data_IF_470897073976
#
_entry.id   IF_470897073976
#
_cell.length_a   1.000
_cell.length_b   1.000
_cell.length_c   1.000
_cell.angle_alpha   90.00
_cell.angle_beta   90.00
_cell.angle_gamma   90.00
#
_symmetry.space_group_name_H-M   'P 1'
#
loop_
_entity.id
_entity.type
_entity.pdbx_description
1 polymer ?
#
# COMPACT_ATOMS: atom_id res chain seq x y z
N UNK A 1 -13.67 6.99 10.62
CA UNK A 1 -12.54 8.15 9.99
C UNK A 1 -12.51 9.40 10.23
N UNK A 2 -13.90 10.14 9.38
CA UNK A 2 -13.59 11.65 9.51
C UNK A 2 -13.52 12.15 11.14
N UNK A 3 -14.15 11.73 11.90
CA UNK A 3 -14.18 12.75 13.21
C UNK A 3 -13.06 12.11 13.94
N UNK A 4 -11.69 11.55 13.76
CA UNK A 4 -11.09 11.14 14.12
C UNK A 4 -9.27 12.43 13.66
N UNK A 5 -9.96 12.48 12.51
CA UNK A 5 -8.84 13.50 11.50
C UNK A 5 -9.01 14.63 11.81
N UNK A 6 -10.15 14.99 12.31
CA UNK A 6 -10.36 16.26 12.88
C UNK A 6 -9.84 16.63 14.60
N UNK A 7 -8.90 15.87 15.43
CA UNK A 7 -8.31 16.12 16.33
C UNK A 7 -7.27 15.54 16.49
N UNK A 8 -6.59 14.90 15.52
CA UNK A 8 -5.00 14.18 15.06
C UNK A 8 -4.40 15.01 13.94
N UNK A 9 -3.12 15.40 14.15
CA UNK A 9 -2.36 15.86 13.06
C UNK A 9 -2.57 14.65 11.97
N UNK A 10 -2.87 15.54 10.76
CA UNK A 10 -3.00 14.46 9.66
C UNK A 10 -1.72 13.31 9.52
N UNK A 11 -0.65 13.65 9.70
CA UNK A 11 0.50 13.41 9.58
C UNK A 11 1.15 12.00 10.46
N UNK A 12 0.19 12.30 11.50
CA UNK A 12 0.53 10.65 12.21
C UNK A 12 -0.21 9.95 11.72
N UNK A 13 -1.27 10.38 11.78
CA UNK A 13 -2.43 9.39 11.27
C UNK A 13 -2.09 9.12 9.58
N UNK A 14 -1.55 9.31 8.88
CA UNK A 14 -1.12 8.81 7.45
C UNK A 14 0.21 7.98 7.50
N UNK A 15 1.09 8.35 8.53
CA UNK A 15 2.59 7.81 8.62
C UNK A 15 2.38 6.36 9.45
N UNK A 16 1.21 6.78 10.54
CA UNK A 16 0.52 4.79 11.20
C UNK A 16 0.40 4.11 10.49
N UNK A 17 -0.39 4.67 9.13
CA UNK A 17 -1.35 3.74 8.15
C UNK A 17 -0.48 3.23 7.00
N UNK A 18 0.86 3.83 6.79
CA UNK A 18 1.60 3.49 5.51
C UNK A 18 2.61 2.50 6.65
N UNK A 19 2.75 2.71 7.91
CA UNK A 19 3.61 1.34 8.77
C UNK A 19 2.98 0.43 8.87
N UNK A 20 1.52 0.39 9.19
CA UNK A 20 0.73 -1.32 9.71
C UNK A 20 0.93 -1.27 8.06
N UNK A 21 0.33 -0.60 7.20
CA UNK A 21 0.60 -1.29 5.72
C UNK A 21 1.59 -1.99 5.17
N UNK A 22 2.97 -1.51 5.85
CA UNK A 22 4.62 -1.72 5.44
C UNK A 22 4.74 -3.64 6.71
N UNK A 23 4.09 -3.27 7.33
CA UNK A 23 3.95 -4.62 8.42
C UNK A 23 3.01 -5.99 8.24
N UNK A 24 1.87 -5.21 7.38
CA UNK A 24 0.95 -6.64 6.37
C UNK A 24 1.48 -6.98 5.55
N UNK A 25 2.35 -6.32 4.47
CA UNK A 25 3.32 -7.12 3.73
C UNK A 25 4.44 -7.74 3.99
N UNK A 26 4.90 -7.14 4.82
CA UNK A 26 5.98 -8.27 5.76
C UNK A 26 5.55 -9.36 6.39
N UNK A 27 4.44 -9.50 7.09
CA UNK A 27 3.85 -10.51 6.92
C UNK A 27 3.70 -11.50 5.81
N UNK A 28 2.81 -10.76 4.87
CA UNK A 28 2.65 -11.79 3.51
C UNK A 28 3.49 -12.34 3.17
N UNK A 29 4.69 -11.47 2.99
CA UNK A 29 6.31 -12.09 2.66
C UNK A 29 7.07 -13.20 3.10
N UNK A 30 6.32 -13.39 4.65
CA UNK A 30 6.54 -14.90 5.19
C UNK A 30 5.90 -16.14 5.00
N UNK A 31 4.74 -15.94 3.90
CA UNK A 31 4.13 -17.32 3.40
C UNK A 31 5.01 -18.12 2.65
N UNK A 32 4.63 -19.06 3.62
CA UNK A 32 5.47 -20.31 3.21
C UNK A 32 4.32 -21.31 2.90
N UNK A 33 4.82 -22.35 1.72
CA UNK A 33 4.05 -23.70 1.60
C UNK A 33 3.86 -25.18 2.64
N UNK A 34 4.52 -24.98 3.60
CA UNK A 34 4.56 -25.84 5.36
C UNK A 34 2.97 -25.16 6.10
N UNK A 35 2.10 -24.10 5.70
CA UNK A 35 2.07 -23.62 6.58
C UNK A 35 0.36 -24.53 6.68
N UNK A 36 -0.06 -25.08 8.04
CA UNK A 36 -1.23 -26.03 7.99
C UNK A 36 -2.43 -25.10 8.27
N UNK A 37 -2.32 -23.80 7.95
CA UNK A 37 -3.80 -22.38 8.11
C UNK A 37 -3.64 -21.06 7.28
N UNK A 38 -3.14 -21.72 6.02
CA UNK A 38 -2.86 -20.46 4.85
C UNK A 38 -3.91 -19.63 4.73
N UNK A 39 -4.98 -20.03 4.68
CA UNK A 39 -6.56 -18.86 4.52
C UNK A 39 -6.46 -17.87 5.64
N UNK A 40 -6.46 -19.13 6.73
CA UNK A 40 -6.47 -17.41 8.14
C UNK A 40 -5.05 -16.71 8.43
N UNK A 41 -4.15 -17.18 8.17
CA UNK A 41 -2.88 -15.87 7.93
C UNK A 41 -2.97 -15.21 6.70
N UNK A 42 -3.57 -15.44 5.19
CA UNK A 42 -4.03 -14.26 4.46
C UNK A 42 -4.77 -13.68 5.01
N UNK A 43 -5.80 -13.83 5.68
CA UNK A 43 -7.43 -13.46 5.72
C UNK A 43 -6.37 -12.14 7.15
N UNK A 44 -5.90 -12.74 8.18
CA UNK A 44 -5.00 -11.78 8.81
C UNK A 44 -4.43 -10.44 8.33
N UNK A 45 -3.37 -10.93 7.21
CA UNK A 45 -2.65 -9.98 6.65
C UNK A 45 -3.33 -9.25 6.01
N UNK A 46 -4.57 -9.19 4.96
CA UNK A 46 -5.35 -8.12 4.42
C UNK A 46 -6.02 -7.59 5.41
N UNK A 47 -6.34 -7.79 6.48
CA UNK A 47 -6.86 -7.10 7.42
C UNK A 47 -6.17 -5.76 7.80
N UNK A 48 -4.50 -6.20 8.29
CA UNK A 48 -3.65 -5.35 8.37
C UNK A 48 -3.51 -4.34 7.45
N UNK A 49 -3.44 -4.70 6.06
CA UNK A 49 -3.08 -3.96 5.11
C UNK A 49 -4.40 -2.82 4.63
N UNK A 50 -5.80 -3.20 4.95
CA UNK A 50 -6.65 -2.82 4.70
C UNK A 50 -7.17 -1.57 5.71
N UNK A 51 -6.44 -1.85 7.40
CA UNK A 51 -6.81 -1.27 8.03
C UNK A 51 -5.50 -0.03 7.63
N UNK A 52 -4.64 -0.31 7.06
CA UNK A 52 -2.99 0.75 7.02
C UNK A 52 -3.93 1.82 5.86
N UNK A 53 -4.67 1.02 4.80
CA UNK A 53 -5.08 2.07 3.53
C UNK A 53 -6.59 2.64 4.06
N UNK A 54 -7.03 1.99 5.07
CA UNK A 54 -8.24 2.97 5.51
C UNK A 54 -7.81 4.20 6.42
N UNK A 55 -6.56 4.44 7.05
CA UNK A 55 -5.91 5.34 8.16
C UNK A 55 -5.12 6.22 6.81
N UNK A 56 -4.41 5.95 5.98
CA UNK A 56 -3.92 6.74 4.90
C UNK A 56 -4.29 7.05 4.32
N UNK A 57 -5.95 6.79 3.87
CA UNK A 57 -6.79 6.88 2.28
C UNK A 57 -7.65 8.56 3.28
N UNK A 58 -7.74 8.62 4.32
CA UNK A 58 -8.52 9.19 4.60
C UNK A 58 -8.37 10.89 4.95
N UNK A 59 -6.98 11.14 5.91
CA UNK A 59 -6.01 12.30 5.98
C UNK A 59 -5.73 12.39 4.85
N UNK A 60 -4.93 11.72 3.79
CA UNK A 60 -4.70 12.04 3.09
C UNK A 60 -4.84 13.03 1.60
N UNK A 61 -6.23 12.40 1.84
CA UNK A 61 -7.60 12.89 0.43
C UNK A 61 -7.98 14.37 0.98
N UNK A 62 -8.40 14.57 2.49
CA UNK A 62 -8.87 15.19 3.18
C UNK A 62 -7.04 16.78 3.22
N UNK A 63 -6.30 16.31 3.37
CA UNK A 63 -5.23 17.37 3.48
C UNK A 63 -4.96 18.11 1.87
N UNK A 64 -4.66 16.92 1.41
CA UNK A 64 -5.10 17.56 -0.41
C UNK A 64 -5.84 18.45 -1.13
N UNK A 65 -7.34 18.02 -0.28
CA UNK A 65 -8.51 19.10 -0.56
C UNK A 65 -7.73 20.22 0.14
N UNK A 66 -7.82 20.14 1.21
CA UNK A 66 -7.93 21.34 2.55
C UNK A 66 -7.13 22.29 1.50
N UNK A 67 -5.86 21.87 0.77
CA UNK A 67 -4.73 22.45 0.08
C UNK A 67 -5.14 23.38 -1.19
N UNK A 68 -6.30 23.08 -1.54
CA UNK A 68 -6.32 23.70 -3.00
C UNK A 68 -7.69 24.54 -2.97
N UNK A 69 -8.18 25.63 -3.75
CA UNK A 69 -9.29 25.80 -3.78
C UNK A 69 -10.31 25.87 -4.29
N UNK A 70 -12.12 25.86 -3.84
CA UNK A 70 -12.91 25.63 -4.04
C UNK A 70 -13.17 24.93 -5.90
N UNK A 71 -12.45 26.03 -6.18
CA UNK A 71 -12.81 26.06 -7.81
C UNK A 71 -12.01 24.89 -8.47
N UNK A 72 -10.89 24.53 -7.71
CA UNK A 72 -9.71 23.18 -8.00
C UNK A 72 -9.78 21.94 -7.92
N UNK A 73 -10.97 21.94 -6.77
CA UNK A 73 -11.19 20.46 -6.75
C UNK A 73 -11.32 19.39 -7.75
N UNK A 74 -12.24 20.21 -8.62
CA UNK A 74 -11.80 18.51 -9.71
C UNK A 74 -10.56 18.39 -10.06
N UNK A 75 -9.74 19.55 -10.59
CA UNK A 75 -8.04 19.05 -10.81
C UNK A 75 -7.81 18.70 -9.64
N UNK A 76 -7.71 18.91 -8.58
CA UNK A 76 -6.89 18.39 -7.48
C UNK A 76 -7.51 16.91 -7.21
N UNK A 77 -8.53 16.49 -7.26
CA UNK A 77 -9.01 14.89 -7.24
C UNK A 77 -8.70 14.28 -8.51
N UNK A 78 -8.37 14.75 -9.85
CA UNK A 78 -8.22 14.25 -11.14
C UNK A 78 -6.43 13.66 -10.99
N UNK A 79 -6.00 14.97 -10.72
CA UNK A 79 -4.35 14.71 -10.34
C UNK A 79 -4.84 13.61 -8.96
N UNK A 80 -5.12 13.32 -7.89
CA UNK A 80 -4.95 12.69 -7.14
C UNK A 80 -5.52 11.25 -7.59
N UNK A 81 -6.76 11.02 -8.38
CA UNK A 81 -6.88 9.56 -9.39
C UNK A 81 -5.56 9.24 -10.42
N UNK A 82 -5.08 10.08 -11.06
CA UNK A 82 -3.93 9.51 -11.83
C UNK A 82 -2.85 9.19 -11.13
N UNK A 83 -2.24 9.66 -9.88
CA UNK A 83 -1.04 9.46 -9.02
C UNK A 83 -1.32 8.00 -8.40
N UNK A 84 -2.45 8.11 -7.95
CA UNK A 84 -2.71 6.48 -7.49
C UNK A 84 -2.76 5.46 -8.64
N UNK A 85 -3.49 5.61 -9.93
CA UNK A 85 -3.67 5.07 -10.58
C UNK A 85 -2.47 4.71 -10.96
N UNK A 86 -1.51 5.62 -11.51
CA UNK A 86 0.16 5.34 -12.18
C UNK A 86 0.71 4.02 -10.94
N UNK A 87 0.65 4.36 -9.53
CA UNK A 87 1.04 3.82 -8.77
C UNK A 87 0.56 2.43 -8.64
N UNK A 88 -0.78 1.82 -8.50
CA UNK A 88 -1.61 0.73 -9.12
C UNK A 88 -0.84 -0.08 -10.31
N UNK A 89 -0.62 0.86 -11.48
CA UNK A 89 0.05 0.57 -12.78
C UNK A 89 1.57 -0.10 -12.03
N UNK A 90 2.23 0.77 -11.82
CA UNK A 90 3.67 0.28 -11.13
C UNK A 90 3.78 -0.83 -9.94
N UNK A 91 2.83 -0.71 -9.53
CA UNK A 91 3.38 -1.83 -8.42
C UNK A 91 2.54 -3.76 -9.02
N UNK A 92 1.64 -3.39 -9.98
CA UNK A 92 1.03 -4.91 -11.03
C UNK A 92 2.35 -4.96 -11.75
N UNK A 93 3.06 -3.95 -12.36
CA UNK A 93 4.17 -4.31 -13.37
C UNK A 93 5.59 -5.04 -12.66
N UNK A 94 5.47 -4.66 -11.60
CA UNK A 94 6.70 -5.48 -10.61
C UNK A 94 6.73 -6.47 -10.02
N UNK A 95 5.16 -6.83 -9.43
CA UNK A 95 4.39 -8.47 -9.53
C UNK A 95 4.31 -9.31 -10.98
N UNK A 96 3.83 -8.85 -11.89
CA UNK A 96 3.84 -9.72 -13.41
C UNK A 96 5.91 -9.68 -13.47
N UNK A 97 6.40 -8.29 -13.68
CA UNK A 97 7.91 -8.89 -13.65
C UNK A 97 8.18 -10.07 -12.93
N UNK A 98 7.89 -9.86 -11.45
CA UNK A 98 8.90 -11.11 -10.37
C UNK A 98 8.19 -12.32 -11.04
N UNK A 99 6.42 -12.52 -11.30
CA UNK A 99 6.19 -13.93 -11.80
C UNK A 99 6.83 -14.36 -12.99
N UNK A 100 6.95 -13.43 -13.69
CA UNK A 100 8.03 -13.70 -15.34
C UNK A 100 9.14 -13.99 -15.29
N UNK A 101 10.02 -13.81 -13.92
CA UNK A 101 10.97 -13.95 -13.99
C UNK A 101 11.65 -15.52 -13.31
N UNK A 102 10.66 -15.58 -12.32
CA UNK A 102 10.36 -16.78 -11.37
C UNK A 102 10.02 -17.69 -11.42
N UNK A 103 8.58 -17.77 -12.19
CA UNK A 103 7.64 -18.56 -12.65
C UNK A 103 7.42 -19.29 -14.52
N UNK A 104 7.96 -17.92 -14.80
CA UNK A 104 8.47 -18.11 -16.47
C UNK A 104 7.28 -17.69 -17.22
N UNK A 105 7.05 -17.92 -18.39
CA UNK A 105 5.91 -17.90 -19.43
C UNK A 105 5.28 -19.13 -20.15
N UNK A 106 4.78 -20.12 -18.92
CA UNK A 106 4.56 -21.39 -18.78
C UNK A 106 2.86 -21.40 -19.00
N UNK A 107 2.00 -22.01 -19.50
CA UNK A 107 0.48 -21.93 -19.52
C UNK A 107 -0.33 -22.67 -18.53
N UNK A 108 0.66 -23.52 -17.23
CA UNK A 108 0.25 -24.63 -16.75
C UNK A 108 0.96 -24.52 -15.26
N UNK A 109 0.79 -24.03 -14.14
CA UNK A 109 1.35 -23.78 -13.23
C UNK A 109 0.59 -25.17 -11.96
N UNK A 110 2.07 -26.17 -12.07
CA UNK A 110 1.64 -27.44 -11.64
C UNK A 110 2.34 -27.27 -10.11
N UNK A 111 2.13 -28.31 -9.63
CA UNK A 111 3.07 -28.87 -8.26
C UNK A 111 3.89 -28.28 -8.00
N UNK A 112 5.23 -28.22 -8.98
CA UNK A 112 6.41 -28.18 -8.89
C UNK A 112 6.83 -26.52 -8.80
N UNK A 113 6.29 -25.61 -9.47
CA UNK A 113 6.19 -24.47 -9.71
C UNK A 113 5.80 -23.92 -8.06
N UNK A 114 4.92 -24.48 -7.40
CA UNK A 114 4.63 -23.52 -5.85
C UNK A 114 5.60 -22.80 -4.87
N UNK A 115 6.94 -23.59 -5.25
CA UNK A 115 8.41 -22.50 -4.58
C UNK A 115 8.57 -21.57 -5.42
N UNK A 116 8.94 -21.47 -6.71
CA UNK A 116 8.68 -20.20 -7.71
C UNK A 116 7.88 -19.20 -7.15
N UNK A 117 6.79 -19.65 -7.50
CA UNK A 117 5.27 -19.01 -6.94
C UNK A 117 5.43 -17.98 -6.09
N UNK A 118 5.94 -18.54 -4.99
CA UNK A 118 6.01 -17.81 -3.41
C UNK A 118 7.16 -17.36 -3.77
N UNK A 119 8.27 -17.56 -3.56
CA UNK A 119 9.75 -16.67 -4.29
C UNK A 119 9.21 -15.28 -4.42
N UNK A 120 8.61 -15.60 -5.97
CA UNK A 120 7.88 -14.36 -6.72
C UNK A 120 7.32 -13.46 -5.85
N UNK A 121 6.04 -14.30 -5.11
CA UNK A 121 5.56 -13.32 -4.18
C UNK A 121 6.38 -12.74 -3.38
N UNK A 122 6.96 -13.02 -2.51
CA UNK A 122 7.69 -12.77 -1.08
C UNK A 122 8.83 -11.62 -1.62
N UNK A 123 9.69 -11.28 -2.96
CA UNK A 123 10.00 -10.76 -3.52
C UNK A 123 9.08 -9.45 -4.08
N UNK A 124 8.05 -9.78 -4.73
CA UNK A 124 7.08 -8.54 -4.65
C UNK A 124 6.80 -7.79 -3.77
N UNK A 125 6.81 -8.98 -2.72
CA UNK A 125 5.60 -7.91 -1.34
C UNK A 125 7.29 -6.99 -0.41
N UNK A 126 8.27 -7.56 -1.01
CA UNK A 126 9.48 -6.81 -0.17
C UNK A 126 9.89 -5.54 -1.09
N UNK A 127 9.71 -5.50 -2.13
CA UNK A 127 10.18 -4.61 -2.59
C UNK A 127 9.04 -3.71 -2.84
N UNK A 128 7.82 -4.18 -2.97
CA UNK A 128 6.84 -3.12 -2.89
C UNK A 128 6.50 -2.10 -1.19
N UNK A 129 7.16 -3.46 -0.02
CA UNK A 129 7.33 -2.68 1.24
C UNK A 129 8.75 -1.86 1.35
N UNK A 130 9.71 -2.12 0.87
CA UNK A 130 10.77 -0.85 0.54
C UNK A 130 9.99 0.51 -0.34
N UNK A 131 9.25 0.47 -1.40
CA UNK A 131 9.00 1.46 -2.02
C UNK A 131 7.83 2.51 -0.72
N UNK A 132 7.16 1.46 -0.13
CA UNK A 132 6.23 2.27 1.18
C UNK A 132 7.06 2.59 2.30
N UNK A 133 8.18 2.24 2.15
CA UNK A 133 9.25 2.87 3.47
C UNK A 133 10.18 4.01 2.63
N UNK A 134 10.11 3.96 1.61
CA UNK A 134 10.62 5.20 1.03
C UNK A 134 9.34 6.24 1.00
N UNK A 135 8.21 6.22 1.29
CA UNK A 135 7.08 6.73 1.53
C UNK A 135 7.02 7.58 2.69
N UNK A 136 6.91 6.58 3.76
CA UNK A 136 7.21 6.99 5.21
C UNK A 136 8.05 7.90 5.89
N UNK A 137 9.45 7.89 4.60
CA UNK A 137 10.70 8.34 4.75
C UNK A 137 10.03 10.26 4.30
N UNK A 138 9.22 10.38 3.01
CA UNK A 138 8.92 11.57 2.60
C UNK A 138 7.83 12.15 3.23
N UNK A 139 6.51 11.17 3.82
CA UNK A 139 5.51 11.57 4.63
C UNK A 139 6.40 11.76 6.17
N UNK A 140 6.88 11.17 7.15
CA UNK A 140 7.49 12.17 7.99
C UNK A 140 7.97 13.41 7.51
N UNK A 141 8.58 13.67 6.73
CA UNK A 141 9.52 14.85 6.28
C UNK A 141 8.61 15.88 6.06
N UNK A 142 7.02 16.11 5.74
CA UNK A 142 5.94 16.26 5.46
C UNK A 142 6.03 17.56 6.69
N UNK A 143 5.82 18.98 6.28
CA UNK A 143 5.06 20.08 6.54
C UNK A 143 4.17 20.00 7.62
N UNK A 144 3.70 21.04 8.47
CA UNK A 144 2.34 21.28 9.05
C UNK A 144 1.42 21.37 8.22
N UNK A 145 -0.10 20.87 8.28
CA UNK A 145 -1.05 21.23 7.85
C UNK A 145 -1.49 22.79 7.81
N UNK A 146 -1.52 23.52 6.78
CA UNK A 146 -2.31 24.58 6.68
C UNK A 146 -3.12 24.99 7.34
N UNK A 147 -3.22 26.17 8.31
CA UNK A 147 -4.63 26.08 9.83
C UNK A 147 -5.55 26.38 8.86
N UNK A 148 -6.40 25.76 9.44
CA UNK A 148 -7.81 25.91 8.78
C UNK A 148 -8.83 27.13 9.35
N UNK A 149 -8.31 28.47 8.44
CA UNK A 149 -9.43 29.93 8.82
C UNK A 149 -10.47 29.33 8.85
#
# INVERSE_FOLDING_TARGET
AGKISDKVDAKYLVTGGMILTIVGLLFLSGLGLSMTNVAGYIMITQVFIALGAALFSAPNTSTIMGSVAPAEYSMASSVVSVVRQAGMLISMAVCMAAVSVFVGGTDMLGPDMYAEFVEALRVSMLISAGIAVAGVFFSWFRGPAPDRK
#
